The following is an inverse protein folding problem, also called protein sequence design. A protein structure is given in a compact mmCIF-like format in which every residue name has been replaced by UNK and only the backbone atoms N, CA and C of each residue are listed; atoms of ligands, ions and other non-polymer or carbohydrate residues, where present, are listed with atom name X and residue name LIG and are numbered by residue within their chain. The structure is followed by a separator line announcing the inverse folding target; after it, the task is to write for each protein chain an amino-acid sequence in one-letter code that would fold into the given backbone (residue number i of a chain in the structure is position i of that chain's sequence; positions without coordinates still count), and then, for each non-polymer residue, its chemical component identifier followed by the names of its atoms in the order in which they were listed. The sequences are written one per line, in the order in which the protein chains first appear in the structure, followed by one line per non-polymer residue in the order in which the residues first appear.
data_IF_280729294661
#
_entry.id   IF_280729294661
#
_cell.length_a   1.000
_cell.length_b   1.000
_cell.length_c   1.000
_cell.angle_alpha   90.00
_cell.angle_beta   90.00
_cell.angle_gamma   90.00
#
_symmetry.space_group_name_H-M   'P 1'
#
loop_
_entity.id
_entity.type
_entity.pdbx_description
1 polymer ?
#
# COMPACT_ATOMS: atom_id res chain seq x y z
N UNK A 1 -9.52 5.50 -4.01
CA UNK A 1 -8.77 4.77 -3.25
C UNK A 1 -9.85 3.30 -2.43
N UNK A 2 -10.02 2.57 -3.10
CA UNK A 2 -10.94 1.55 -1.90
C UNK A 2 -10.14 0.52 -0.82
N UNK A 3 -10.34 0.27 0.26
CA UNK A 3 -9.69 -0.19 1.65
C UNK A 3 -10.45 -1.36 1.73
N UNK A 4 -10.04 -2.71 2.09
CA UNK A 4 -10.88 -3.41 2.86
C UNK A 4 -10.05 -4.37 3.28
N UNK A 5 -10.29 -5.41 4.98
CA UNK A 5 -9.55 -6.13 5.28
C UNK A 5 -10.50 -7.50 5.10
N UNK A 6 -9.76 -8.75 4.66
CA UNK A 6 -10.25 -9.74 4.92
C UNK A 6 -9.16 -10.80 5.11
N UNK A 7 -9.15 -12.02 5.82
CA UNK A 7 -8.06 -13.15 6.13
C UNK A 7 -6.95 -12.47 6.43
N UNK A 8 -7.04 -11.63 7.32
CA UNK A 8 -5.49 -10.98 7.98
C UNK A 8 -4.75 -10.33 6.73
N UNK A 9 -5.80 -9.51 5.98
CA UNK A 9 -5.18 -9.35 4.70
C UNK A 9 -5.29 -7.96 4.20
N UNK A 10 -5.06 -6.87 4.12
CA UNK A 10 -5.43 -5.37 3.95
C UNK A 10 -5.28 -5.40 2.58
N UNK A 11 -6.31 -5.13 1.80
CA UNK A 11 -6.43 -4.85 0.17
C UNK A 11 -6.71 -3.47 -0.29
N UNK A 12 -5.88 -3.05 -1.29
CA UNK A 12 -6.19 -1.54 -1.45
C UNK A 12 -5.97 -1.55 -2.94
N UNK A 13 -7.12 -1.08 -3.19
CA UNK A 13 -7.40 -0.84 -4.55
C UNK A 13 -6.97 0.77 -5.11
N UNK A 14 -6.22 1.05 -6.04
CA UNK A 14 -6.24 2.30 -6.06
C UNK A 14 -6.35 2.92 -7.93
N UNK A 15 -6.70 3.57 -7.98
CA UNK A 15 -7.66 3.80 -9.30
C UNK A 15 -6.53 5.10 -9.75
N UNK A 16 -6.50 6.13 -9.22
CA UNK A 16 -6.01 7.43 -9.28
C UNK A 16 -4.26 6.96 -9.77
N UNK A 17 -4.18 8.16 -10.40
CA UNK A 17 -2.63 8.12 -11.15
C UNK A 17 -1.57 7.89 -9.53
N UNK A 18 -0.37 7.28 -9.81
CA UNK A 18 0.50 7.74 -8.21
C UNK A 18 1.20 8.94 -8.83
N UNK A 19 1.33 9.99 -7.79
CA UNK A 19 2.21 10.95 -7.88
C UNK A 19 2.16 11.37 -6.27
N UNK A 20 2.91 12.36 -5.90
CA UNK A 20 3.63 12.64 -4.47
C UNK A 20 2.34 13.03 -4.17
N UNK A 21 1.44 13.11 -4.20
CA UNK A 21 0.47 13.48 -3.36
C UNK A 21 -0.60 12.39 -3.25
N UNK A 22 -0.53 11.52 -3.76
CA UNK A 22 -1.25 10.61 -4.11
C UNK A 22 -0.93 9.28 -3.15
N UNK A 23 0.47 9.21 -2.86
CA UNK A 23 0.77 8.25 -2.38
C UNK A 23 1.55 8.77 -0.98
N UNK A 24 1.41 9.90 -0.83
CA UNK A 24 1.65 10.31 0.89
C UNK A 24 0.09 10.08 1.23
N UNK A 25 -1.37 10.19 0.93
CA UNK A 25 -2.29 9.60 1.16
C UNK A 25 -2.18 8.13 1.57
N UNK A 26 -1.77 7.67 0.76
CA UNK A 26 -1.83 6.02 0.87
C UNK A 26 -0.86 5.41 1.86
N UNK A 27 0.12 6.12 1.91
CA UNK A 27 1.13 5.78 2.98
C UNK A 27 0.08 6.37 4.45
N UNK A 28 -0.33 7.73 4.73
CA UNK A 28 -0.84 7.45 5.80
C UNK A 28 -2.08 6.54 6.46
N UNK A 29 -2.69 6.02 5.06
CA UNK A 29 -4.24 5.59 5.54
C UNK A 29 -3.48 3.65 5.64
N UNK A 30 -2.82 3.36 5.07
CA UNK A 30 -2.39 2.03 4.88
C UNK A 30 -1.28 1.87 6.13
N UNK A 31 -0.20 3.04 6.53
CA UNK A 31 0.62 2.66 7.78
C UNK A 31 -0.43 2.71 8.98
N UNK A 32 -1.43 3.56 9.23
CA UNK A 32 -2.38 3.96 10.40
C UNK A 32 -3.42 2.21 10.57
N UNK A 33 -3.83 1.78 9.87
CA UNK A 33 -4.44 0.72 9.73
C UNK A 33 -3.56 -0.37 10.14
N UNK A 34 -2.56 -0.35 9.43
CA UNK A 34 -1.54 -1.68 9.76
C UNK A 34 -1.33 -1.67 11.08
N UNK A 35 -0.76 -0.12 11.60
CA UNK A 35 -0.25 -0.55 12.87
C UNK A 35 -1.18 -0.60 14.00
N UNK A 36 -2.64 -0.07 13.79
CA UNK A 36 -3.62 -0.34 14.65
C UNK A 36 -4.48 -1.56 14.61
N UNK A 37 -4.27 -2.23 13.49
CA UNK A 37 -4.95 -3.30 13.37
C UNK A 37 -3.68 -4.74 13.28
N UNK A 38 -2.29 -4.44 13.43
CA UNK A 38 -1.28 -5.52 13.23
C UNK A 38 -1.42 -6.51 12.26
N UNK A 39 -1.40 -6.01 10.71
CA UNK A 39 -1.59 -6.59 9.54
C UNK A 39 -0.43 -6.67 9.04
N UNK A 40 -0.28 -7.53 8.96
CA UNK A 40 1.00 -8.26 8.27
C UNK A 40 0.86 -8.53 6.48
N UNK A 41 -0.31 -8.80 5.53
CA UNK A 41 -0.13 -8.68 4.82
C UNK A 41 -0.98 -7.57 3.83
N UNK A 42 -0.37 -6.66 3.15
CA UNK A 42 -0.88 -6.54 2.31
C UNK A 42 -0.61 -6.18 0.69
N UNK A 43 -2.47 -6.12 -0.25
CA UNK A 43 -2.16 -6.68 -1.43
C UNK A 43 -2.37 -4.97 -1.90
N UNK A 44 -1.79 -4.61 -2.96
CA UNK A 44 -2.15 -3.55 -3.43
C UNK A 44 -2.53 -4.08 -5.22
N UNK A 45 -3.47 -3.69 -5.67
CA UNK A 45 -4.16 -3.26 -6.90
C UNK A 45 -4.36 -1.85 -7.49
N UNK A 46 -3.62 -1.90 -8.62
CA UNK A 46 -3.56 -0.58 -8.91
C UNK A 46 -3.31 -0.52 -10.54
N UNK A 47 -4.65 0.26 -10.97
CA UNK A 47 -4.93 0.44 -12.53
C UNK A 47 -4.06 1.28 -13.41
N UNK A 48 -3.84 2.31 -12.67
CA UNK A 48 -3.43 3.16 -13.70
C UNK A 48 -1.55 3.09 -13.69
N UNK A 49 -1.37 1.85 -13.37
CA UNK A 49 -0.08 1.37 -12.85
C UNK A 49 1.18 1.40 -13.90
N UNK A 50 2.23 2.19 -13.79
CA UNK A 50 3.77 2.08 -14.39
C UNK A 50 4.61 1.22 -13.37
N UNK A 51 4.81 0.25 -14.09
CA UNK A 51 5.95 -0.69 -13.42
C UNK A 51 7.37 -0.34 -12.77
N UNK A 52 7.46 0.67 -13.64
CA UNK A 52 9.08 1.70 -13.07
C UNK A 52 8.87 3.13 -12.15
N UNK A 53 7.29 3.05 -11.51
CA UNK A 53 7.00 3.64 -10.80
C UNK A 53 7.87 3.97 -9.47
N UNK A 54 9.23 4.68 -9.12
CA UNK A 54 9.52 4.79 -8.09
C UNK A 54 9.19 5.09 -6.91
N UNK A 55 7.90 5.82 -7.08
CA UNK A 55 6.88 6.36 -5.65
C UNK A 55 6.85 5.24 -5.13
N UNK A 56 6.05 4.28 -5.88
CA UNK A 56 5.47 3.23 -5.90
C UNK A 56 7.20 1.67 -5.03
N UNK A 57 8.17 1.67 -5.14
CA UNK A 57 9.25 1.00 -4.71
C UNK A 57 9.63 1.67 -3.30
N UNK A 58 9.54 3.08 -3.52
CA UNK A 58 9.94 3.52 -2.30
C UNK A 58 9.10 3.50 -0.88
N UNK A 59 7.75 3.39 -1.61
CA UNK A 59 6.45 2.83 -0.44
C UNK A 59 6.34 1.65 0.47
N UNK A 60 6.92 0.70 -0.82
CA UNK A 60 7.22 -0.51 -0.39
C UNK A 60 8.36 -0.77 0.24
N UNK A 61 9.33 -0.61 -0.04
CA UNK A 61 10.22 -0.56 1.05
C UNK A 61 10.30 0.17 2.45
N UNK A 62 9.73 1.31 2.27
CA UNK A 62 9.57 1.66 3.83
C UNK A 62 8.48 1.07 4.62
N UNK A 63 7.41 0.49 4.15
CA UNK A 63 6.53 -0.29 4.64
C UNK A 63 7.54 -1.72 5.18
N UNK A 64 8.17 -2.25 4.16
CA UNK A 64 8.83 -3.59 4.96
C UNK A 64 10.04 -2.92 5.89
N UNK A 65 10.46 -1.86 5.74
CA UNK A 65 11.45 -1.63 6.62
C UNK A 65 10.59 -0.93 8.26
N UNK A 66 9.53 -0.64 8.06
CA UNK A 66 8.82 -0.33 9.16
C UNK A 66 7.88 -1.51 9.85
N UNK A 67 7.48 -2.19 9.30
CA UNK A 67 6.62 -3.18 10.13
C UNK A 67 7.12 -4.26 10.03
N UNK A 68 8.26 -4.80 9.12
CA UNK A 68 8.76 -6.08 8.97
C UNK A 68 7.62 -7.59 8.10
N UNK A 69 6.34 -6.75 7.39
CA UNK A 69 5.37 -7.49 6.84
C UNK A 69 5.84 -7.55 5.28
N UNK A 70 4.69 -8.16 4.69
CA UNK A 70 4.85 -8.34 3.26
C UNK A 70 3.62 -7.49 2.78
N UNK A 71 4.17 -6.95 1.53
CA UNK A 71 3.24 -6.28 0.42
C UNK A 71 3.93 -6.30 -0.82
N UNK A 72 2.55 -7.00 -1.75
CA UNK A 72 2.35 -7.41 -2.73
C UNK A 72 1.91 -6.57 -3.72
N UNK A 73 2.17 -5.90 -5.14
CA UNK A 73 1.65 -5.74 -6.04
C UNK A 73 0.90 -6.72 -6.94
N UNK A 74 -0.52 -6.38 -7.74
CA UNK A 74 -0.69 -7.12 -8.54
C UNK A 74 -1.32 -6.27 -9.86
#
# INVERSE_FOLDING_TARGET
MNIFYSDNTLFVNIEEELNDYNINRLKLRVFKIVRDYDILNVVLSISNYKKNNYLLKEFINEYESTFNGHIKVK
#
